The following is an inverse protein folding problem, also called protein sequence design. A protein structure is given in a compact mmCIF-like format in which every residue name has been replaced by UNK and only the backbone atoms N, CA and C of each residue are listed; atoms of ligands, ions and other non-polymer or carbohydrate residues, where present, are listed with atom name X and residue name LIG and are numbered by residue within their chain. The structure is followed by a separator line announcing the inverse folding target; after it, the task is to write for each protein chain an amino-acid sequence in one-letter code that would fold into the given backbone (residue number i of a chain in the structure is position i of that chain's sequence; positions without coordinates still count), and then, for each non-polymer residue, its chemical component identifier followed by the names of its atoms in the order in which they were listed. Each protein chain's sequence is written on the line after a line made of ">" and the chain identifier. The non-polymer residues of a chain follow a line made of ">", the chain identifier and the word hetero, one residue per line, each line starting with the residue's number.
data_IF_951462457826
#
_entry.id   IF_951462457826
#
_cell.length_a   1.000
_cell.length_b   1.000
_cell.length_c   1.000
_cell.angle_alpha   90.00
_cell.angle_beta   90.00
_cell.angle_gamma   90.00
#
_symmetry.space_group_name_H-M   'P 1'
#
loop_
_entity.id
_entity.type
_entity.pdbx_description
1 polymer ?
#
# COMPACT_ATOMS: atom_id res chain seq x y z
N UNK A 1 19.39 13.46 26.20
CA UNK A 1 20.05 13.31 24.69
C UNK A 1 18.48 12.30 24.18
N UNK A 2 18.49 13.24 23.38
CA UNK A 2 16.96 12.45 22.53
C UNK A 2 17.60 11.93 21.08
N UNK A 3 17.55 10.68 21.12
CA UNK A 3 17.75 9.68 20.53
C UNK A 3 16.91 9.22 19.49
N UNK A 4 16.94 9.68 17.88
CA UNK A 4 16.15 9.33 17.41
C UNK A 4 16.84 7.92 16.45
N UNK A 5 15.53 7.05 16.65
CA UNK A 5 16.04 5.57 16.08
C UNK A 5 15.42 5.35 14.58
N UNK A 6 14.55 6.00 14.43
CA UNK A 6 14.02 5.71 12.93
C UNK A 6 13.95 7.30 12.05
N UNK A 7 13.84 7.22 10.42
CA UNK A 7 13.43 8.50 9.90
C UNK A 7 13.06 8.43 8.75
N UNK A 8 11.89 8.59 8.37
CA UNK A 8 11.09 8.51 7.48
C UNK A 8 10.61 9.99 6.62
N UNK A 9 11.19 9.99 4.89
CA UNK A 9 11.19 10.81 4.46
C UNK A 9 9.56 11.12 3.37
N UNK A 10 9.07 12.16 3.06
CA UNK A 10 7.96 12.10 2.24
C UNK A 10 8.53 12.14 0.77
N UNK A 11 7.90 11.46 -0.36
CA UNK A 11 8.66 11.20 -1.25
C UNK A 11 8.84 12.79 -2.08
N UNK A 12 7.94 14.19 -1.93
CA UNK A 12 7.88 15.32 -2.50
C UNK A 12 9.65 16.24 -1.17
N UNK A 13 9.90 15.34 -0.39
CA UNK A 13 11.69 15.94 0.11
C UNK A 13 10.80 16.92 1.23
N UNK A 14 9.53 17.49 1.66
CA UNK A 14 8.99 18.46 2.25
C UNK A 14 8.93 18.06 3.48
N UNK A 15 8.02 16.55 4.01
CA UNK A 15 8.28 16.59 5.35
C UNK A 15 9.24 14.65 6.11
N UNK A 16 9.87 14.95 7.15
CA UNK A 16 10.48 14.09 7.46
C UNK A 16 9.92 13.66 9.05
N UNK A 17 9.57 12.04 8.70
CA UNK A 17 8.90 11.88 10.35
C UNK A 17 10.46 11.47 11.45
N UNK A 18 9.89 11.85 12.42
CA UNK A 18 11.49 11.14 13.38
C UNK A 18 10.40 10.42 14.71
N UNK A 19 11.48 8.89 15.09
CA UNK A 19 10.96 8.55 15.70
C UNK A 19 12.06 8.41 16.59
N UNK A 20 11.19 9.02 18.11
CA UNK A 20 11.81 9.17 19.35
C UNK A 20 11.60 8.12 20.26
N UNK A 21 12.26 7.07 20.19
CA UNK A 21 12.00 5.84 21.05
C UNK A 21 12.21 6.08 22.54
N UNK A 22 13.52 6.41 22.70
CA UNK A 22 13.17 6.92 24.15
C UNK A 22 12.27 7.65 24.74
N UNK A 23 11.17 8.02 23.79
CA UNK A 23 10.14 8.88 24.34
C UNK A 23 8.42 8.06 23.73
N UNK A 24 8.57 7.57 22.87
CA UNK A 24 7.20 6.49 22.70
C UNK A 24 6.76 7.47 21.56
N UNK A 25 7.03 7.93 21.12
CA UNK A 25 6.45 9.07 20.04
C UNK A 25 7.30 9.02 19.10
N UNK A 26 6.86 9.38 17.47
CA UNK A 26 6.94 10.14 16.77
C UNK A 26 6.41 11.83 16.43
N UNK A 27 7.62 12.15 15.84
CA UNK A 27 6.95 13.83 15.45
C UNK A 27 7.80 13.92 13.22
N UNK A 28 6.46 14.95 13.33
CA UNK A 28 6.97 15.28 11.72
C UNK A 28 7.41 16.30 12.10
N UNK A 29 8.64 16.61 11.22
CA UNK A 29 9.50 17.83 10.57
C UNK A 29 9.43 18.39 9.25
N UNK A 30 8.88 19.60 9.25
CA UNK A 30 8.43 20.25 7.92
C UNK A 30 9.86 21.01 7.73
N UNK A 31 10.41 20.48 6.85
CA UNK A 31 11.61 21.00 6.54
C UNK A 31 11.73 22.35 5.26
N UNK A 32 10.70 23.12 4.94
CA UNK A 32 10.56 24.29 4.66
C UNK A 32 10.42 25.39 5.53
N UNK A 33 9.41 25.04 6.66
CA UNK A 33 8.75 25.99 7.84
C UNK A 33 9.78 25.10 9.07
N UNK A 34 10.77 24.94 9.38
CA UNK A 34 11.40 23.73 10.11
C UNK A 34 10.85 24.14 11.96
N UNK A 35 9.45 24.00 11.27
CA UNK A 35 8.35 23.04 12.62
C UNK A 35 8.61 21.86 12.95
N UNK A 36 8.25 21.59 14.06
CA UNK A 36 8.26 20.18 14.45
C UNK A 36 7.33 19.85 15.00
N UNK A 37 5.95 18.93 14.52
CA UNK A 37 4.56 18.64 15.20
C UNK A 37 4.97 17.31 15.67
N UNK A 38 4.70 16.80 17.01
CA UNK A 38 4.13 15.46 17.87
C UNK A 38 2.73 14.75 16.69
N UNK A 39 3.43 13.83 16.89
CA UNK A 39 2.34 12.95 15.81
C UNK A 39 1.79 11.45 16.76
N UNK A 40 0.85 11.86 17.60
CA UNK A 40 0.15 11.31 18.46
C UNK A 40 -0.54 10.00 17.99
N UNK A 41 -1.06 10.05 16.35
CA UNK A 41 -1.78 9.03 15.89
C UNK A 41 -0.52 8.18 15.57
N UNK A 42 0.43 7.83 15.36
CA UNK A 42 2.06 7.03 15.12
C UNK A 42 1.71 6.15 16.64
N UNK A 43 1.89 4.98 16.52
CA UNK A 43 2.45 4.05 17.77
C UNK A 43 4.07 4.52 17.76
N UNK A 44 4.64 4.76 19.27
CA UNK A 44 6.06 4.77 19.55
C UNK A 44 7.13 3.86 19.04
N UNK A 45 6.34 2.00 18.40
CA UNK A 45 6.66 1.09 18.40
C UNK A 45 6.48 0.55 16.86
N UNK A 46 5.81 1.43 15.89
CA UNK A 46 5.76 1.57 14.43
C UNK A 46 7.07 1.56 13.98
N UNK A 47 7.25 0.86 13.30
CA UNK A 47 8.61 0.87 11.87
C UNK A 47 8.02 1.27 10.94
N UNK A 48 9.33 1.49 9.74
CA UNK A 48 8.75 2.24 8.60
C UNK A 48 7.79 1.78 7.98
N UNK A 49 8.12 0.42 7.76
CA UNK A 49 7.44 -0.43 6.85
C UNK A 49 5.30 -0.07 7.46
N UNK A 50 4.89 0.27 8.51
CA UNK A 50 4.00 0.60 8.87
C UNK A 50 3.43 1.71 8.39
N UNK A 51 4.32 2.47 8.04
CA UNK A 51 3.96 3.65 7.81
C UNK A 51 4.22 4.34 6.48
N UNK A 52 2.75 5.05 5.74
CA UNK A 52 3.18 5.33 4.52
C UNK A 52 2.60 6.78 4.05
N UNK A 53 3.67 7.57 3.26
CA UNK A 53 2.87 8.79 2.39
C UNK A 53 1.76 8.63 1.47
N UNK A 54 0.41 9.69 1.90
CA UNK A 54 -0.64 9.01 0.79
C UNK A 54 -0.67 10.72 0.45
N UNK A 55 0.48 11.56 0.18
CA UNK A 55 -0.37 12.76 -0.37
C UNK A 55 1.57 13.78 0.35
N UNK A 56 1.17 15.20 0.40
CA UNK A 56 2.36 16.48 0.54
C UNK A 56 2.33 16.37 2.25
N UNK A 57 0.88 16.08 2.98
CA UNK A 57 1.00 16.32 4.24
C UNK A 57 0.30 15.44 4.96
N UNK A 58 -0.12 14.07 4.22
CA UNK A 58 -0.62 12.71 4.73
C UNK A 58 0.05 11.61 5.10
N UNK A 59 -0.28 10.52 6.15
CA UNK A 59 0.21 9.55 6.23
C UNK A 59 -0.78 8.68 6.16
N UNK A 60 -0.85 7.58 6.12
CA UNK A 60 -0.86 5.97 7.03
C UNK A 60 0.17 5.74 7.84
N UNK A 61 -0.72 5.57 9.04
CA UNK A 61 0.55 4.58 10.00
C UNK A 61 -0.34 3.62 11.24
N UNK A 62 0.31 2.60 11.35
CA UNK A 62 0.02 2.01 12.38
C UNK A 62 -0.24 3.26 13.99
N UNK A 63 -1.22 2.96 14.79
CA UNK A 63 -1.64 3.70 16.14
C UNK A 63 -1.52 2.17 16.61
N UNK A 64 -1.24 3.14 18.48
CA UNK A 64 -1.02 2.48 19.36
C UNK A 64 -2.59 1.28 19.34
N UNK A 65 -2.06 -0.07 19.91
CA UNK A 65 -3.00 -0.95 19.61
C UNK A 65 -4.26 -0.28 21.02
N UNK A 66 -5.03 -0.63 20.74
CA UNK A 66 -6.55 -0.64 21.48
C UNK A 66 -6.74 -1.58 22.66
N UNK A 67 -6.80 -1.37 23.91
CA UNK A 67 -6.80 -2.73 25.36
C UNK A 67 -8.33 -2.49 25.11
N UNK A 68 -9.11 -4.36 24.98
CA UNK A 68 -10.27 -4.42 25.20
C UNK A 68 -10.16 -5.43 26.61
N UNK A 69 -11.28 -5.50 27.42
CA UNK A 69 -11.13 -6.39 28.06
C UNK A 69 -10.63 -8.33 27.88
N UNK A 70 -11.09 -8.39 26.58
CA UNK A 70 -10.90 -9.75 26.18
C UNK A 70 -9.78 -9.83 25.05
N UNK A 71 -9.14 -8.61 24.25
CA UNK A 71 -8.26 -8.04 23.04
C UNK A 71 -7.73 -7.13 23.04
N UNK A 72 -6.25 -7.64 22.62
CA UNK A 72 -5.29 -6.89 21.78
C UNK A 72 -5.96 -6.34 20.49
N UNK A 73 -5.83 -4.90 19.82
CA UNK A 73 -5.97 -5.26 18.42
C UNK A 73 -4.99 -3.91 18.28
N UNK A 74 -4.37 -3.99 16.95
CA UNK A 74 -3.96 -2.79 16.03
C UNK A 74 -4.98 -1.60 15.19
N UNK A 75 -4.43 -0.28 15.46
CA UNK A 75 -5.10 0.11 14.46
C UNK A 75 -4.34 0.94 13.43
N UNK A 76 -4.89 1.35 12.21
CA UNK A 76 -4.39 2.24 11.51
C UNK A 76 -4.99 3.52 10.97
N UNK A 77 -4.39 4.67 11.23
CA UNK A 77 -4.99 6.16 11.28
C UNK A 77 -4.47 6.66 9.94
N UNK A 78 -5.19 7.70 9.57
CA UNK A 78 -5.03 8.65 8.77
C UNK A 78 -4.35 9.70 9.19
N UNK A 79 -3.30 10.54 8.89
CA UNK A 79 -2.38 11.48 10.08
C UNK A 79 -2.49 12.68 8.89
N UNK A 80 -2.99 13.31 9.46
CA UNK A 80 -2.55 15.05 8.15
C UNK A 80 -1.68 15.36 9.38
N UNK A 81 -0.12 15.67 9.10
CA UNK A 81 0.96 15.38 9.61
C UNK A 81 1.06 17.04 9.88
N UNK A 82 0.61 18.34 9.57
CA UNK A 82 0.76 19.82 10.23
C UNK A 82 -0.02 19.80 11.67
N UNK A 83 -1.15 19.39 11.32
CA UNK A 83 -2.13 19.44 12.23
C UNK A 83 -2.39 18.20 13.58
N UNK A 84 -1.60 17.08 13.44
CA UNK A 84 -1.54 15.70 13.87
C UNK A 84 -2.88 15.41 14.41
N UNK A 85 -3.91 15.62 13.58
CA UNK A 85 -5.08 15.41 13.84
C UNK A 85 -5.11 13.71 12.20
N UNK A 86 -5.01 12.62 13.76
CA UNK A 86 -5.71 11.17 13.46
C UNK A 86 -6.95 11.07 13.02
N UNK A 87 -7.43 10.08 12.23
CA UNK A 87 -8.63 9.13 12.03
C UNK A 87 -8.68 8.21 11.60
N UNK A 88 -9.15 6.89 12.53
CA UNK A 88 -8.87 5.56 12.38
C UNK A 88 -9.51 5.53 10.70
N UNK A 89 -8.50 4.54 10.12
CA UNK A 89 -9.02 4.11 8.89
C UNK A 89 -9.07 2.44 8.69
N UNK A 90 -8.93 1.63 9.53
CA UNK A 90 -9.15 0.14 9.96
C UNK A 90 -8.44 -0.26 10.89
N UNK A 91 -8.50 -1.72 11.44
CA UNK A 91 -8.12 -2.40 12.40
C UNK A 91 -8.11 -3.91 12.23
N UNK A 92 -7.18 -4.65 13.18
CA UNK A 92 -6.73 -6.19 12.66
C UNK A 92 -8.20 -6.78 12.54
N UNK A 93 -9.09 -6.50 13.36
CA UNK A 93 -10.39 -6.79 13.59
C UNK A 93 -11.40 -6.81 12.01
N UNK A 94 -10.90 -5.61 11.26
CA UNK A 94 -11.68 -5.62 9.97
C UNK A 94 -11.32 -6.59 9.32
N UNK A 95 -11.47 -7.44 8.80
CA UNK A 95 -11.43 -8.24 7.73
C UNK A 95 -10.93 -7.87 6.26
N UNK A 96 -10.41 -6.64 6.20
CA UNK A 96 -9.26 -5.74 5.40
C UNK A 96 -8.03 -6.56 5.71
N UNK A 97 -7.58 -6.68 4.63
CA UNK A 97 -6.17 -7.19 4.42
C UNK A 97 -5.67 -5.82 4.01
N UNK A 98 -4.20 -5.89 4.31
CA UNK A 98 -3.34 -4.50 3.96
C UNK A 98 -2.23 -5.23 2.79
N UNK A 99 -2.16 -4.38 2.09
CA UNK A 99 -0.84 -4.82 0.64
C UNK A 99 0.17 -3.31 0.96
N UNK A 100 1.54 -3.26 1.31
CA UNK A 100 2.24 -2.11 1.24
C UNK A 100 3.44 -2.63 0.57
N UNK A 101 3.27 -1.59 -0.58
CA UNK A 101 4.39 -1.81 -1.41
C UNK A 101 4.82 -0.04 -1.85
N UNK A 102 5.28 0.58 -0.93
CA UNK A 102 5.60 2.08 -1.22
C UNK A 102 4.15 2.91 -0.90
N UNK A 103 3.07 2.38 -0.79
CA UNK A 103 1.49 2.52 -1.21
C UNK A 103 0.57 2.03 -0.42
N UNK A 104 -0.07 2.59 0.24
CA UNK A 104 -0.80 1.24 1.00
C UNK A 104 -2.24 1.09 0.24
N UNK A 105 -2.76 -0.50 0.09
CA UNK A 105 -3.73 -0.91 -0.31
C UNK A 105 -4.05 -1.46 1.19
N UNK A 106 -5.82 -1.06 0.84
CA UNK A 106 -6.41 -2.10 2.02
C UNK A 106 -7.55 -2.88 0.48
N UNK A 107 -7.51 -4.33 1.04
CA UNK A 107 -8.46 -5.16 0.53
C UNK A 107 -9.47 -5.97 0.92
N UNK A 108 -10.73 -5.82 1.35
CA UNK A 108 -11.60 -6.59 1.40
C UNK A 108 -12.86 -7.53 0.72
N UNK A 109 -12.80 -8.73 0.94
CA UNK A 109 -13.65 -9.89 0.47
C UNK A 109 -15.25 -9.45 1.16
N UNK A 110 -15.81 -9.49 0.46
CA UNK A 110 -17.43 -9.08 0.77
C UNK A 110 -18.63 -9.34 -1.17
N UNK A 111 -18.96 -10.57 -0.32
CA UNK A 111 -20.22 -11.10 -1.16
C UNK A 111 -19.37 -11.58 -2.61
N UNK A 112 -18.41 -12.24 -2.41
CA UNK A 112 -17.73 -12.59 -3.46
C UNK A 112 -16.78 -11.77 -4.60
N UNK A 113 -16.87 -10.28 -4.34
CA UNK A 113 -16.13 -9.65 -4.74
C UNK A 113 -15.00 -9.07 -3.77
N UNK A 114 -13.84 -8.31 -4.59
CA UNK A 114 -12.83 -7.56 -3.92
C UNK A 114 -13.14 -6.04 -3.96
N UNK A 115 -12.80 -5.86 -2.72
CA UNK A 115 -12.87 -4.37 -2.95
C UNK A 115 -11.51 -3.84 -2.56
N UNK A 116 -10.63 -3.42 -3.43
CA UNK A 116 -9.49 -2.64 -3.30
C UNK A 116 -9.76 -1.08 -3.35
N UNK A 117 -9.29 -0.66 -2.40
CA UNK A 117 -8.42 0.71 -1.89
C UNK A 117 -7.63 1.25 -2.21
N UNK A 118 -7.19 2.21 -2.98
CA UNK A 118 -6.19 2.93 -3.18
C UNK A 118 -6.31 4.00 -1.88
N UNK A 119 -5.28 3.93 -0.90
CA UNK A 119 -5.01 5.04 0.01
C UNK A 119 -4.47 6.40 -0.81
N UNK A 120 -3.70 6.66 -1.65
CA UNK A 120 -2.89 7.87 -1.96
C UNK A 120 -4.06 8.61 -2.68
N UNK A 121 -4.97 8.02 -3.87
CA UNK A 121 -5.60 8.66 -4.62
C UNK A 121 -7.49 8.62 -3.37
N UNK A 122 -7.11 8.22 -2.85
CA UNK A 122 -8.69 7.70 -2.12
C UNK A 122 -9.93 7.14 -2.88
N UNK A 123 -9.30 6.16 -3.92
CA UNK A 123 -9.94 5.72 -4.90
C UNK A 123 -10.27 4.39 -4.37
N UNK A 124 -11.61 3.92 -4.77
CA UNK A 124 -11.48 1.95 -4.89
C UNK A 124 -12.45 1.47 -6.29
N UNK A 125 -12.14 0.10 -5.85
CA UNK A 125 -12.31 -0.47 -7.00
C UNK A 125 -13.21 -1.50 -6.78
N UNK A 126 -14.29 -2.18 -6.91
CA UNK A 126 -14.75 -3.57 -6.74
C UNK A 126 -14.81 -4.80 -7.90
N UNK A 127 -13.80 -5.32 -7.73
CA UNK A 127 -13.39 -6.61 -8.75
C UNK A 127 -14.66 -7.82 -8.06
N UNK A 128 -15.18 -8.30 -9.32
CA UNK A 128 -15.81 -9.83 -9.44
C UNK A 128 -14.61 -10.43 -8.95
N UNK A 129 -15.25 -11.83 -8.89
CA UNK A 129 -14.45 -12.93 -8.58
C UNK A 129 -12.57 -13.40 -8.67
N UNK A 130 -12.09 -12.23 -7.65
CA UNK A 130 -10.72 -12.29 -7.47
C UNK A 130 -10.31 -13.31 -6.02
N UNK A 131 -9.48 -13.94 -6.18
CA UNK A 131 -8.88 -14.82 -5.20
C UNK A 131 -8.04 -14.36 -4.37
N UNK A 132 -6.28 -13.94 -5.16
CA UNK A 132 -5.74 -13.51 -4.77
C UNK A 132 -5.46 -12.03 -5.44
N UNK A 133 -4.59 -11.28 -4.69
CA UNK A 133 -3.82 -10.17 -5.41
C UNK A 133 -2.33 -10.56 -5.25
N UNK A 134 -1.74 -10.19 -5.89
CA UNK A 134 -0.22 -10.78 -6.14
C UNK A 134 1.04 -9.74 -6.47
N UNK A 135 0.84 -8.50 -6.98
CA UNK A 135 1.53 -7.84 -7.14
C UNK A 135 1.27 -6.04 -7.23
N UNK A 136 1.80 -5.26 -6.75
CA UNK A 136 1.12 -3.77 -6.90
C UNK A 136 2.91 -3.15 -7.39
N UNK A 137 2.58 -2.46 -8.74
CA UNK A 137 3.60 -1.67 -8.97
C UNK A 137 4.84 -0.55 -8.34
N UNK A 138 5.72 -0.21 -8.98
CA UNK A 138 6.71 0.49 -8.10
C UNK A 138 5.43 2.29 -8.05
N UNK A 139 5.15 2.69 -8.98
CA UNK A 139 4.03 3.80 -8.75
C UNK A 139 2.92 3.78 -8.38
N UNK A 140 2.55 2.68 -7.37
CA UNK A 140 0.97 2.33 -6.69
C UNK A 140 -0.31 2.08 -7.74
N UNK A 141 0.17 2.51 -9.30
CA UNK A 141 -1.51 2.44 -10.37
C UNK A 141 -1.82 1.21 -10.44
N UNK A 142 -1.00 0.18 -10.68
CA UNK A 142 -1.62 -0.93 -11.13
C UNK A 142 -1.18 -2.45 -10.26
N UNK A 143 -2.08 -3.02 -9.91
CA UNK A 143 -2.06 -4.34 -9.09
C UNK A 143 -2.30 -6.00 -10.66
N UNK A 144 -2.10 -6.33 -10.31
CA UNK A 144 -2.00 -8.00 -10.72
C UNK A 144 -2.73 -8.85 -9.87
N UNK A 145 -3.87 -9.10 -10.00
CA UNK A 145 -4.39 -10.26 -9.30
C UNK A 145 -5.13 -11.50 -10.27
N UNK A 146 -5.03 -12.75 -9.66
CA UNK A 146 -5.93 -14.10 -9.70
C UNK A 146 -7.56 -14.24 -9.55
N UNK A 147 -8.35 -14.63 -10.54
CA UNK A 147 -9.65 -15.06 -10.21
C UNK A 147 -9.74 -16.18 -9.38
N UNK A 148 -10.61 -16.83 -9.20
CA UNK A 148 -10.76 -18.50 -8.85
C UNK A 148 -10.67 -19.69 -9.88
N UNK A 149 -10.08 -19.40 -11.20
CA UNK A 149 -10.48 -20.27 -12.09
C UNK A 149 -8.93 -19.91 -12.77
N UNK A 150 -8.20 -19.13 -12.11
CA UNK A 150 -6.70 -19.14 -12.29
C UNK A 150 -5.90 -17.95 -13.46
N UNK A 151 -7.03 -17.25 -13.60
CA UNK A 151 -7.10 -16.25 -14.91
C UNK A 151 -6.14 -14.94 -14.06
N UNK A 152 -5.12 -14.67 -14.65
CA UNK A 152 -4.10 -13.61 -14.22
C UNK A 152 -5.49 -12.20 -15.05
N UNK A 153 -5.19 -10.91 -14.22
CA UNK A 153 -5.65 -9.65 -14.38
C UNK A 153 -4.97 -8.74 -14.05
N UNK A 154 -4.62 -7.77 -14.98
CA UNK A 154 -4.17 -6.50 -14.36
C UNK A 154 -5.37 -5.20 -14.55
N UNK A 155 -5.08 -4.52 -13.25
CA UNK A 155 -5.69 -3.52 -12.39
C UNK A 155 -5.55 -2.31 -12.86
N UNK A 156 -5.94 -1.13 -12.97
CA UNK A 156 -5.64 0.39 -13.25
C UNK A 156 -6.48 0.76 -12.29
N UNK A 157 -6.05 0.98 -10.95
CA UNK A 157 -6.28 1.36 -9.99
C UNK A 157 -7.06 3.21 -10.13
N UNK A 158 -6.18 4.15 -10.85
CA UNK A 158 -7.02 4.95 -11.29
C UNK A 158 -8.14 5.15 -11.81
N UNK A 159 -8.36 4.46 -13.23
CA UNK A 159 -9.19 4.85 -14.18
C UNK A 159 -10.18 3.04 -13.70
N UNK A 160 -9.87 2.96 -12.81
CA UNK A 160 -11.24 1.71 -12.28
C UNK A 160 -11.28 0.61 -13.07
N UNK A 161 -10.20 0.33 -14.03
CA UNK A 161 -10.32 -0.29 -15.27
C UNK A 161 -9.44 -1.79 -14.73
N UNK A 162 -9.77 -3.02 -15.71
CA UNK A 162 -8.83 -4.03 -15.47
C UNK A 162 -9.27 -4.81 -17.07
N UNK A 163 -7.55 -5.54 -17.30
CA UNK A 163 -7.99 -6.41 -18.18
C UNK A 163 -7.52 -8.09 -18.21
N UNK A 164 -7.89 -8.82 -18.41
CA UNK A 164 -7.33 -10.13 -18.47
C UNK A 164 -5.94 -10.41 -19.26
N UNK A 165 -4.74 -10.99 -18.24
CA UNK A 165 -3.67 -11.07 -18.62
C UNK A 165 -3.51 -12.69 -18.74
N UNK A 166 -2.76 -13.04 -19.63
CA UNK A 166 -2.32 -14.83 -20.04
C UNK A 166 -0.88 -14.45 -19.77
N UNK A 167 -0.68 -15.03 -17.82
CA UNK A 167 1.08 -15.51 -17.54
C UNK A 167 1.37 -17.17 -19.15
N UNK A 168 2.47 -16.77 -19.74
CA UNK A 168 3.11 -18.25 -20.39
C UNK A 168 2.82 -19.22 -18.52
N UNK A 169 2.42 -20.23 -19.08
CA UNK A 169 2.18 -21.55 -18.41
C UNK A 169 3.51 -21.86 -17.56
N UNK A 170 4.74 -21.56 -18.27
CA UNK A 170 5.91 -22.12 -17.65
C UNK A 170 6.44 -20.81 -16.25
N UNK A 171 5.18 -20.02 -16.31
CA UNK A 171 5.23 -18.86 -15.17
C UNK A 171 4.72 -19.23 -13.94
N UNK A 172 3.13 -20.16 -14.17
CA UNK A 172 2.24 -20.19 -12.88
C UNK A 172 2.63 -20.78 -11.99
N UNK A 173 3.92 -21.68 -11.47
CA UNK A 173 4.04 -21.96 -10.42
C UNK A 173 5.38 -22.04 -9.94
N UNK A 174 6.19 -21.78 -8.84
CA UNK A 174 7.22 -21.05 -7.92
C UNK A 174 7.75 -20.07 -8.81
N UNK A 175 6.66 -18.99 -8.84
CA UNK A 175 7.20 -17.89 -9.58
C UNK A 175 7.03 -16.41 -8.65
N UNK A 176 8.35 -16.10 -8.93
CA UNK A 176 8.17 -14.38 -7.75
C UNK A 176 8.09 -13.34 -9.18
N UNK A 177 7.22 -12.45 -9.32
CA UNK A 177 6.84 -11.64 -10.25
C UNK A 177 7.09 -10.17 -9.50
N UNK A 178 7.93 -9.11 -9.88
CA UNK A 178 7.66 -7.67 -9.70
C UNK A 178 7.06 -6.68 -10.78
N UNK A 179 6.03 -5.67 -10.88
CA UNK A 179 6.07 -5.18 -11.99
C UNK A 179 6.18 -3.65 -11.64
N UNK A 180 7.26 -2.97 -12.67
CA UNK A 180 7.45 -2.07 -12.75
C UNK A 180 6.46 -1.26 -13.97
N UNK A 181 5.50 -1.00 -13.18
CA UNK A 181 4.83 -0.42 -14.40
C UNK A 181 5.00 1.05 -14.88
N UNK A 182 5.85 2.04 -14.73
CA UNK A 182 6.23 3.51 -15.64
C UNK A 182 6.69 2.66 -16.81
N UNK A 183 7.83 1.52 -16.63
CA UNK A 183 8.95 1.46 -17.76
C UNK A 183 7.67 0.22 -18.35
N UNK A 184 6.78 -0.36 -17.85
CA UNK A 184 5.68 -1.23 -18.47
C UNK A 184 6.58 -3.06 -18.82
N UNK A 185 7.21 -2.85 -17.94
CA UNK A 185 8.24 -4.17 -17.94
C UNK A 185 7.44 -5.26 -16.83
N UNK A 186 7.57 -6.53 -16.89
CA UNK A 186 7.59 -7.08 -15.39
C UNK A 186 8.68 -7.93 -15.55
N UNK A 187 9.69 -8.14 -14.26
CA UNK A 187 10.31 -9.15 -13.71
C UNK A 187 9.40 -10.28 -13.60
N UNK A 188 10.46 -11.65 -13.90
CA UNK A 188 9.90 -12.92 -13.39
C UNK A 188 10.92 -13.35 -12.94
N UNK A 189 11.11 -14.45 -12.35
CA UNK A 189 11.97 -15.26 -11.25
C UNK A 189 11.19 -16.09 -11.08
N UNK A 190 11.65 -17.67 -11.84
CA UNK A 190 11.44 -18.40 -11.84
C UNK A 190 12.58 -19.87 -11.42
N UNK A 191 12.53 -19.86 -10.51
CA UNK A 191 13.85 -20.95 -9.82
C UNK A 191 14.42 -19.92 -10.02
N UNK A 192 15.85 -20.38 -10.83
CA UNK A 192 17.42 -19.48 -11.16
C UNK A 192 17.27 -18.61 -12.21
N UNK A 193 16.57 -18.76 -12.61
CA UNK A 193 16.44 -17.76 -14.23
C UNK A 193 15.61 -16.39 -14.04
N UNK A 194 16.31 -15.46 -14.51
CA UNK A 194 15.53 -14.15 -14.77
C UNK A 194 14.89 -13.69 -16.06
N UNK A 195 13.51 -13.54 -16.10
CA UNK A 195 13.04 -13.04 -16.96
C UNK A 195 12.78 -11.25 -17.04
N UNK A 196 12.72 -10.25 -18.52
CA UNK A 196 12.29 -9.19 -18.32
C UNK A 196 11.07 -9.16 -18.98
N UNK A 197 10.27 -9.50 -19.23
CA UNK A 197 8.88 -9.13 -19.46
C UNK A 197 8.76 -7.90 -20.28
N UNK A 198 7.92 -7.43 -21.37
CA UNK A 198 7.44 -6.15 -22.06
C UNK A 198 5.97 -6.53 -22.04
N UNK A 199 5.42 -5.51 -21.13
CA UNK A 199 3.95 -5.46 -21.02
C UNK A 199 3.36 -4.64 -21.65
N UNK A 200 3.99 -3.88 -22.74
CA UNK A 200 3.18 -2.28 -22.77
C UNK A 200 2.13 -2.63 -23.26
N UNK A 201 1.70 -3.72 -24.29
CA UNK A 201 0.15 -4.26 -24.82
C UNK A 201 -0.76 -4.27 -23.79
N UNK A 202 -0.64 -4.94 -22.30
CA UNK A 202 -1.29 -4.98 -21.53
C UNK A 202 -1.63 -3.54 -21.43
N UNK A 203 -1.29 -2.67 -21.21
CA UNK A 203 -1.33 -1.16 -21.22
C UNK A 203 -2.34 -0.49 -21.71
N UNK A 204 -1.92 -0.79 -23.32
CA UNK A 204 -2.70 0.02 -24.32
C UNK A 204 -4.34 -0.58 -24.50
N UNK A 205 -4.84 -1.32 -23.93
CA UNK A 205 -6.01 -1.36 -24.24
C UNK A 205 -6.41 -1.87 -22.80
N UNK A 206 -6.49 -1.47 -21.81
CA UNK A 206 -7.13 -1.15 -20.27
C UNK A 206 -8.39 -0.02 -20.58
N UNK A 207 -9.26 -0.72 -21.43
CA UNK A 207 -10.49 -0.22 -20.88
C UNK A 207 -11.32 0.03 -20.10
N UNK A 208 -12.30 1.06 -19.43
CA UNK A 208 -13.53 0.73 -18.60
C UNK A 208 -14.65 0.02 -18.89
N UNK A 209 -14.92 -0.84 -18.31
CA UNK A 209 -16.23 -2.07 -18.30
C UNK A 209 -17.43 -1.40 -18.30
N UNK A 210 -18.12 -1.04 -19.44
CA UNK A 210 -19.06 -0.41 -19.60
C UNK A 210 -19.81 -1.28 -18.75
#
# INVERSE_FOLDING_TARGET
>A
DTKICNMEMSPDGEWILLNYRSKGYWSALNLKTREETKQPGISGYAHNEEICFIGKDKIVAMGNPVMTKNSEYNVWNKINLKTAKATKQWDDRSKEEQYSNNEWYVYKKKKGKLHLKHLAYETSIDIPDVKTVHIIDDAGDYVLFDDDQGNDYLCNLRNKTYKKFILPKKFRDDTQMYLAGKEKKMLVQHGKEIYLIDISDMYKNIQPRK
#
